data_IF_618827653388
#
_entry.id   IF_618827653388
#
_cell.length_a   1.000
_cell.length_b   1.000
_cell.length_c   1.000
_cell.angle_alpha   90.00
_cell.angle_beta   90.00
_cell.angle_gamma   90.00
#
_symmetry.space_group_name_H-M   'P 1'
#
loop_
_entity.id
_entity.type
_entity.pdbx_description
1 polymer ?
#
# COMPACT_ATOMS: atom_id res chain seq x y z
N UNK A 1 -50.23 -13.56 -23.98
CA UNK A 1 -50.86 -11.87 -24.15
C UNK A 1 -51.73 -11.57 -23.22
N UNK A 2 -51.01 -10.72 -21.91
CA UNK A 2 -51.73 -10.52 -21.23
C UNK A 2 -51.99 -9.43 -20.61
N UNK A 3 -52.75 -8.26 -21.64
CA UNK A 3 -52.93 -6.92 -21.05
C UNK A 3 -54.01 -6.93 -19.91
N UNK A 4 -53.36 -5.84 -19.63
CA UNK A 4 -54.19 -5.17 -18.41
C UNK A 4 -53.35 -3.19 -17.68
N UNK A 5 -54.39 -2.77 -18.25
CA UNK A 5 -53.82 -1.13 -19.02
C UNK A 5 -54.40 -0.36 -17.70
N UNK A 6 -53.44 0.82 -17.27
CA UNK A 6 -53.81 1.99 -16.96
C UNK A 6 -54.64 2.21 -15.76
N UNK A 7 -53.48 2.96 -14.93
CA UNK A 7 -54.48 4.36 -13.91
C UNK A 7 -53.24 4.97 -13.70
N UNK A 8 -52.33 6.20 -14.88
CA UNK A 8 -52.04 7.13 -14.23
C UNK A 8 -53.31 8.56 -13.96
N UNK A 9 -53.04 8.80 -12.68
CA UNK A 9 -53.76 10.60 -11.95
C UNK A 9 -52.73 11.62 -12.02
N UNK A 10 -52.84 12.60 -12.95
CA UNK A 10 -52.03 13.65 -13.38
C UNK A 10 -53.82 14.94 -13.26
N UNK A 11 -53.02 15.39 -12.51
CA UNK A 11 -53.84 17.00 -12.33
C UNK A 11 -53.36 17.54 -10.95
N UNK A 12 -52.95 19.05 -11.10
CA UNK A 12 -52.74 19.98 -12.10
C UNK A 12 -52.46 21.32 -11.21
N UNK A 13 -51.15 21.46 -12.07
CA UNK A 13 -50.75 22.84 -11.85
C UNK A 13 -50.65 24.03 -10.36
N UNK A 14 -49.43 24.57 -10.18
CA UNK A 14 -49.14 26.20 -11.03
C UNK A 14 -48.32 26.54 -10.49
N UNK A 15 -47.27 27.52 -11.14
CA UNK A 15 -46.01 28.80 -11.79
C UNK A 15 -45.21 28.68 -10.42
N UNK A 16 -43.93 28.46 -10.91
CA UNK A 16 -42.75 29.60 -10.88
C UNK A 16 -42.51 30.36 -9.54
N UNK A 17 -41.58 30.35 -9.00
CA UNK A 17 -40.79 31.52 -8.62
C UNK A 17 -39.18 31.07 -8.21
N UNK A 18 -38.12 31.49 -8.61
CA UNK A 18 -36.97 31.36 -7.85
C UNK A 18 -36.57 31.93 -6.80
N UNK A 19 -35.49 31.07 -6.13
CA UNK A 19 -34.70 31.17 -4.80
C UNK A 19 -33.93 30.72 -4.63
N UNK A 20 -32.60 30.76 -4.21
CA UNK A 20 -31.32 30.70 -3.42
C UNK A 20 -31.40 28.81 -2.91
N UNK A 21 -30.65 27.95 -3.51
CA UNK A 21 -29.98 27.08 -2.68
C UNK A 21 -28.82 27.14 -2.50
N UNK A 22 -27.93 27.36 -0.93
CA UNK A 22 -26.67 27.99 -0.41
C UNK A 22 -25.53 27.52 -1.18
N UNK A 23 -24.30 28.01 -1.53
CA UNK A 23 -22.96 27.70 -2.15
C UNK A 23 -22.88 26.63 -1.39
N UNK A 24 -22.60 25.12 -1.64
CA UNK A 24 -21.42 24.81 -1.32
C UNK A 24 -20.25 24.86 -2.03
N UNK A 25 -19.27 25.78 -0.91
CA UNK A 25 -17.84 25.16 -1.22
C UNK A 25 -17.25 24.52 -2.08
N UNK A 26 -17.27 24.77 -3.15
CA UNK A 26 -15.62 23.74 -3.58
C UNK A 26 -14.51 24.07 -2.50
N UNK A 27 -14.14 23.27 -1.80
CA UNK A 27 -12.76 22.93 -1.22
C UNK A 27 -11.97 22.36 -2.15
N UNK A 28 -11.80 22.56 -2.91
CA UNK A 28 -10.78 22.53 -4.15
C UNK A 28 -9.59 22.04 -3.12
N UNK A 29 -9.19 21.06 -2.50
CA UNK A 29 -7.87 20.19 -1.80
C UNK A 29 -6.95 20.54 -2.64
N UNK A 30 -6.14 21.69 -2.27
CA UNK A 30 -4.90 21.87 -3.21
C UNK A 30 -4.36 20.22 -3.63
N UNK A 31 -4.01 20.38 -4.94
CA UNK A 31 -3.58 18.93 -5.72
C UNK A 31 -2.01 19.27 -5.21
N UNK A 32 -1.56 18.60 -4.37
CA UNK A 32 -0.41 18.69 -3.45
C UNK A 32 0.57 17.93 -4.95
N UNK A 33 1.18 18.74 -5.65
CA UNK A 33 2.10 18.85 -6.35
C UNK A 33 3.57 17.81 -5.33
N UNK A 34 3.14 16.86 -5.08
CA UNK A 34 4.30 15.99 -3.76
C UNK A 34 4.45 15.53 -4.91
N UNK A 35 6.22 15.70 -5.22
CA UNK A 35 7.54 15.14 -6.17
C UNK A 35 7.31 13.43 -5.73
N UNK A 36 7.40 13.52 -6.85
CA UNK A 36 7.88 11.77 -7.40
C UNK A 36 8.32 10.29 -7.01
N UNK A 37 8.09 10.27 -5.73
CA UNK A 37 8.39 9.42 -4.98
C UNK A 37 7.40 9.11 -3.74
N UNK A 38 6.44 8.29 -3.67
CA UNK A 38 5.08 7.65 -2.82
C UNK A 38 5.85 7.51 -1.57
N UNK A 39 6.81 6.57 -1.69
CA UNK A 39 7.28 5.70 -0.71
C UNK A 39 8.48 5.97 -0.36
N UNK A 40 9.13 6.13 0.93
CA UNK A 40 10.54 6.69 1.80
C UNK A 40 11.32 5.62 0.82
N UNK A 41 12.77 5.79 1.18
CA UNK A 41 13.26 5.09 0.85
C UNK A 41 14.24 4.15 2.03
N UNK A 42 14.09 2.62 1.60
CA UNK A 42 14.18 1.61 2.17
C UNK A 42 16.05 1.82 3.35
N UNK A 43 15.77 1.85 4.43
CA UNK A 43 17.01 2.35 5.52
C UNK A 43 17.76 1.48 5.74
N UNK A 44 19.11 1.39 4.61
CA UNK A 44 20.05 0.17 4.26
C UNK A 44 20.77 0.15 5.22
N UNK A 45 20.96 1.11 6.26
CA UNK A 45 22.03 0.79 7.11
C UNK A 45 21.52 -0.11 8.13
N UNK A 46 20.42 0.28 8.37
CA UNK A 46 19.54 -0.65 9.67
C UNK A 46 19.22 -1.92 9.07
N UNK A 47 18.91 -1.99 7.74
CA UNK A 47 18.65 -3.30 7.27
C UNK A 47 20.28 -4.23 7.29
N UNK A 48 21.22 -3.43 6.67
CA UNK A 48 22.20 -4.20 6.73
C UNK A 48 23.02 -4.47 8.60
N UNK A 49 22.60 -3.67 9.30
CA UNK A 49 22.58 -4.25 10.75
C UNK A 49 22.13 -5.00 11.30
N UNK A 50 20.81 -5.47 10.97
CA UNK A 50 20.14 -6.31 11.70
C UNK A 50 19.78 -7.44 10.83
N UNK A 51 20.64 -7.83 9.23
CA UNK A 51 21.00 -9.21 8.92
C UNK A 51 22.17 -9.18 9.71
N UNK A 52 23.42 -8.65 9.79
CA UNK A 52 24.52 -8.76 10.25
C UNK A 52 24.24 -10.03 11.76
N UNK A 53 23.54 -9.10 12.48
CA UNK A 53 23.38 -9.40 13.68
C UNK A 53 22.59 -10.84 13.82
N UNK A 54 21.94 -10.81 12.84
CA UNK A 54 21.08 -12.19 13.12
C UNK A 54 21.99 -13.20 12.06
N UNK A 55 22.45 -12.91 11.39
CA UNK A 55 23.36 -13.73 10.06
C UNK A 55 24.55 -14.17 11.00
N UNK A 56 25.28 -13.78 12.01
CA UNK A 56 26.59 -13.98 12.73
C UNK A 56 26.10 -15.20 13.69
N UNK A 57 25.74 -15.03 14.57
CA UNK A 57 24.98 -16.24 15.13
C UNK A 57 24.13 -17.49 14.58
N UNK A 58 23.97 -17.21 13.32
CA UNK A 58 23.21 -18.09 12.69
C UNK A 58 24.39 -19.66 11.97
N UNK A 59 25.65 -18.16 11.53
CA UNK A 59 27.02 -19.00 10.65
C UNK A 59 27.22 -19.61 11.55
N UNK A 60 27.52 -18.96 12.56
CA UNK A 60 28.64 -19.32 14.00
C UNK A 60 28.06 -21.24 14.25
N UNK A 61 26.49 -21.21 14.78
CA UNK A 61 26.13 -22.40 15.16
C UNK A 61 25.71 -23.49 13.78
N UNK A 62 25.48 -22.96 12.33
CA UNK A 62 26.20 -24.22 11.48
C UNK A 62 27.14 -24.40 10.77
N UNK A 63 28.25 -23.93 11.52
CA UNK A 63 29.71 -24.36 11.10
C UNK A 63 30.66 -24.47 11.97
N UNK A 64 30.26 -24.10 12.70
CA UNK A 64 31.31 -24.52 14.30
C UNK A 64 30.68 -25.34 15.02
N UNK A 65 29.34 -24.32 16.05
CA UNK A 65 28.74 -25.42 16.85
C UNK A 65 28.41 -26.65 16.82
N UNK A 66 27.90 -27.04 16.02
CA UNK A 66 26.84 -28.07 15.63
C UNK A 66 27.86 -28.90 14.38
N UNK A 67 28.25 -30.51 14.73
CA UNK A 67 28.77 -31.22 13.71
C UNK A 67 27.21 -31.73 12.98
N UNK A 68 26.97 -30.75 12.14
CA UNK A 68 25.97 -31.00 10.63
C UNK A 68 26.85 -31.82 9.77
N UNK A 69 25.88 -32.67 9.12
CA UNK A 69 26.27 -33.22 7.99
C UNK A 69 26.41 -32.35 6.51
N UNK A 70 27.09 -32.73 6.11
CA UNK A 70 27.56 -31.74 4.55
C UNK A 70 26.57 -31.34 3.55
N UNK A 71 25.47 -32.08 3.50
CA UNK A 71 24.60 -31.91 2.20
C UNK A 71 23.09 -31.75 2.93
N UNK A 72 22.87 -31.43 4.40
CA UNK A 72 22.24 -30.84 5.40
C UNK A 72 22.25 -29.25 5.25
N UNK A 73 23.99 -28.76 6.20
CA UNK A 73 24.71 -27.90 5.47
C UNK A 73 24.21 -27.06 4.14
N UNK A 74 24.54 -27.40 3.12
CA UNK A 74 24.55 -27.27 1.90
C UNK A 74 23.12 -26.92 1.85
N UNK A 75 22.10 -27.65 2.07
CA UNK A 75 20.15 -27.49 1.59
C UNK A 75 20.08 -26.60 2.49
N UNK A 76 20.76 -25.90 3.76
CA UNK A 76 20.47 -25.08 4.52
C UNK A 76 20.95 -24.09 4.51
N UNK A 77 22.12 -23.50 3.53
CA UNK A 77 22.65 -22.67 3.09
C UNK A 77 21.95 -22.06 1.89
N UNK A 78 21.65 -23.05 0.95
CA UNK A 78 21.27 -22.79 -0.54
C UNK A 78 19.35 -22.04 -0.22
N UNK A 79 19.05 -22.29 0.74
CA UNK A 79 17.36 -21.88 1.28
C UNK A 79 17.74 -20.64 1.55
N UNK A 80 18.56 -20.04 2.76
CA UNK A 80 19.22 -18.86 3.48
C UNK A 80 19.48 -18.07 2.21
N UNK A 81 20.56 -18.33 1.57
CA UNK A 81 20.76 -17.61 -0.07
C UNK A 81 19.58 -17.15 -0.63
N UNK A 82 18.75 -18.22 -0.82
CA UNK A 82 17.47 -17.88 -2.23
C UNK A 82 17.01 -16.70 -1.19
N UNK A 83 16.26 -17.18 0.33
CA UNK A 83 15.12 -16.65 1.38
C UNK A 83 16.26 -14.78 1.26
N UNK A 84 17.66 -14.66 1.27
CA UNK A 84 18.14 -13.73 1.59
C UNK A 84 17.91 -12.32 0.31
N UNK A 85 18.32 -13.43 -1.30
CA UNK A 85 18.25 -12.78 -2.47
C UNK A 85 16.79 -12.33 -2.67
N UNK A 86 15.63 -12.99 -2.14
CA UNK A 86 14.01 -12.81 -2.24
C UNK A 86 13.92 -11.67 -1.38
N UNK A 87 14.53 -11.54 -0.11
CA UNK A 87 14.25 -10.42 0.53
C UNK A 87 14.89 -9.00 0.16
N UNK A 88 16.07 -9.26 -1.09
CA UNK A 88 16.64 -7.76 -1.14
C UNK A 88 15.87 -7.51 -2.19
N UNK A 89 15.43 -8.27 -3.47
CA UNK A 89 14.53 -8.33 -4.29
C UNK A 89 12.95 -7.44 -3.90
N UNK A 90 12.52 -8.28 -2.78
CA UNK A 90 11.10 -7.58 -2.55
C UNK A 90 11.69 -5.78 -2.24
N UNK A 91 12.40 -5.85 -1.54
CA UNK A 91 12.75 -4.43 -0.99
C UNK A 91 13.34 -3.35 -2.10
N UNK A 92 13.74 -4.00 -3.29
CA UNK A 92 13.64 -3.08 -4.28
C UNK A 92 12.00 -3.06 -5.34
N UNK A 93 11.47 -4.05 -5.10
CA UNK A 93 10.12 -4.12 -5.68
C UNK A 93 8.78 -3.61 -5.19
N UNK A 94 9.02 -3.10 -3.81
CA UNK A 94 7.89 -2.23 -3.67
C UNK A 94 7.70 -0.96 -3.86
N UNK A 95 9.17 0.21 -4.00
CA UNK A 95 9.13 1.28 -5.18
C UNK A 95 8.35 1.17 -6.23
N UNK A 96 8.72 0.46 -6.43
CA UNK A 96 8.44 -0.08 -8.47
C UNK A 96 6.89 -0.78 -8.01
N UNK A 97 6.52 -1.39 -7.68
CA UNK A 97 4.95 -2.07 -7.35
C UNK A 97 3.96 -0.82 -6.78
N UNK A 98 4.81 0.06 -6.04
CA UNK A 98 3.57 1.34 -5.09
C UNK A 98 2.85 2.30 -6.24
N UNK A 99 3.90 2.64 -7.08
CA UNK A 99 3.57 3.21 -8.40
C UNK A 99 2.55 2.55 -9.86
N UNK A 100 2.62 1.04 -9.80
CA UNK A 100 1.34 0.79 -10.03
C UNK A 100 -0.39 0.12 -9.04
N UNK A 101 -0.18 0.20 -8.00
CA UNK A 101 -0.91 -0.08 -7.14
C UNK A 101 -1.40 0.88 -6.86
N UNK A 102 -1.03 2.86 -6.81
CA UNK A 102 -1.49 4.10 -6.56
C UNK A 102 -1.90 4.54 -7.60
N UNK A 103 -1.38 3.49 -9.13
CA UNK A 103 -2.60 3.82 -10.33
C UNK A 103 -4.02 3.36 -10.95
N UNK A 104 -4.06 2.59 -10.05
CA UNK A 104 -5.43 1.60 -9.88
C UNK A 104 -5.73 2.03 -8.91
N UNK A 105 -5.93 2.94 -7.68
CA UNK A 105 -6.53 3.22 -6.58
C UNK A 105 -6.35 2.30 -5.48
N UNK A 106 -5.62 1.56 -5.70
CA UNK A 106 -5.02 0.66 -4.27
C UNK A 106 -4.55 1.53 -3.13
N UNK A 107 -5.10 2.35 -3.19
CA UNK A 107 -4.61 2.76 -1.92
C UNK A 107 -5.36 3.63 -0.70
N UNK A 108 -4.72 2.96 0.77
CA UNK A 108 -5.23 3.51 1.88
C UNK A 108 -4.51 5.26 2.11
N UNK A 109 -5.39 5.68 3.31
CA UNK A 109 -4.69 6.41 3.95
C UNK A 109 -4.43 6.24 5.22
N UNK A 110 -3.14 6.34 6.30
CA UNK A 110 -2.81 6.12 7.28
C UNK A 110 -4.20 6.74 8.64
N UNK A 111 -5.34 6.03 9.43
CA UNK A 111 -5.94 6.46 9.67
C UNK A 111 -5.66 6.72 11.32
N UNK A 112 -4.43 6.55 11.81
CA UNK A 112 -3.40 6.62 13.06
C UNK A 112 -3.16 7.93 12.62
N UNK A 113 -2.49 8.46 11.91
CA UNK A 113 -2.40 9.72 11.59
C UNK A 113 -3.20 10.75 10.65
N UNK A 114 -4.47 11.00 11.06
CA UNK A 114 -5.90 11.73 10.70
C UNK A 114 -5.48 13.40 11.06
N UNK A 115 -5.30 14.59 10.76
CA UNK A 115 -5.63 15.28 11.41
C UNK A 115 -4.19 16.04 10.83
N UNK A 116 -2.68 15.05 10.53
CA UNK A 116 -1.75 15.38 10.41
C UNK A 116 -1.37 15.42 8.68
N UNK A 117 -0.18 16.24 8.02
CA UNK A 117 0.64 16.05 7.09
C UNK A 117 0.94 14.86 6.29
N UNK A 118 1.09 13.76 7.34
CA UNK A 118 1.54 12.62 6.93
C UNK A 118 0.23 11.59 6.96
N UNK A 119 -1.20 12.08 7.37
CA UNK A 119 -2.76 11.09 7.23
C UNK A 119 -2.98 11.74 5.52
N UNK A 120 -2.29 12.48 5.12
CA UNK A 120 -2.63 12.55 3.85
C UNK A 120 -2.10 12.16 2.18
N UNK A 121 -0.98 11.41 3.41
CA UNK A 121 -0.21 10.10 1.93
C UNK A 121 -1.22 9.08 1.77
N UNK A 122 -1.17 8.53 0.47
CA UNK A 122 -1.31 7.82 -0.09
C UNK A 122 -0.78 6.31 -0.11
N UNK A 123 -1.04 5.50 1.25
CA UNK A 123 -0.13 4.56 1.04
C UNK A 123 -0.40 3.21 0.52
#
# INVERSE_FOLDING_TARGET
MTARKRASAMATTTAAAAGSRPAQADHKSPESTSSDQPIAPPKWGVIVKLSLLFSIPYFYLLFYHYNIEQELKRSILINAGLSLAGFFVTLKMIPVASRYVLRRSLFGYDINKKGTPQGTVKV
#
